data_IF_995419210758
#
_entry.id   IF_995419210758
#
_cell.length_a   1.000
_cell.length_b   1.000
_cell.length_c   1.000
_cell.angle_alpha   90.00
_cell.angle_beta   90.00
_cell.angle_gamma   90.00
#
_symmetry.space_group_name_H-M   'P 1'
#
loop_
_entity.id
_entity.type
_entity.pdbx_description
1 polymer ?
#
# COMPACT_ATOMS: atom_id res chain seq x y z
N UNK A 1 -7.11 -20.78 4.31
CA UNK A 1 -6.17 -20.11 3.69
C UNK A 1 -4.32 -20.04 4.27
N UNK A 2 -3.77 -20.60 3.94
CA UNK A 2 -2.19 -20.50 3.84
C UNK A 2 -1.52 -19.44 4.08
N UNK A 3 -1.20 -18.75 5.63
CA UNK A 3 -0.96 -17.74 5.38
C UNK A 3 0.93 -17.63 4.55
N UNK A 4 0.99 -16.55 4.22
CA UNK A 4 2.38 -16.59 3.64
C UNK A 4 3.46 -16.02 4.65
N UNK A 5 3.88 -17.12 5.49
CA UNK A 5 5.09 -16.76 6.75
C UNK A 5 6.25 -16.32 6.15
N UNK A 6 6.71 -16.17 4.97
CA UNK A 6 8.03 -15.93 4.16
C UNK A 6 9.19 -14.82 5.17
N UNK A 7 8.50 -13.71 5.85
CA UNK A 7 9.10 -13.07 6.69
C UNK A 7 9.38 -13.16 8.02
N UNK A 8 8.95 -14.55 8.66
CA UNK A 8 9.16 -15.26 9.62
C UNK A 8 10.04 -16.54 9.25
N UNK A 9 11.16 -16.37 8.98
CA UNK A 9 11.77 -17.86 8.88
C UNK A 9 12.01 -18.78 9.70
N UNK A 10 12.49 -18.16 10.70
CA UNK A 10 12.94 -19.40 12.38
C UNK A 10 11.39 -19.54 12.87
N UNK A 11 10.22 -19.34 12.41
CA UNK A 11 8.73 -19.53 12.66
C UNK A 11 8.54 -20.51 11.49
N UNK A 12 8.80 -20.63 10.24
CA UNK A 12 8.84 -21.55 9.16
C UNK A 12 9.56 -22.84 9.27
N UNK A 13 10.58 -22.63 9.97
CA UNK A 13 11.79 -23.76 10.32
C UNK A 13 11.43 -24.55 11.45
N UNK A 14 10.54 -23.72 12.49
CA UNK A 14 9.86 -24.71 13.83
C UNK A 14 8.61 -25.16 13.25
N UNK A 15 8.10 -24.92 11.96
CA UNK A 15 6.79 -25.48 11.86
C UNK A 15 6.86 -26.79 10.88
N UNK A 16 8.11 -27.10 10.33
CA UNK A 16 8.69 -28.12 9.47
C UNK A 16 9.30 -29.29 10.88
N UNK A 17 9.54 -28.60 11.64
CA UNK A 17 9.90 -29.71 12.79
C UNK A 17 8.97 -30.66 13.23
N UNK A 18 8.33 -31.94 13.08
CA UNK A 18 7.69 -32.62 13.81
C UNK A 18 7.46 -32.87 15.11
N UNK A 19 8.23 -32.93 15.46
CA UNK A 19 8.87 -33.12 17.51
C UNK A 19 8.16 -32.78 17.99
N UNK A 20 6.70 -31.38 17.78
CA UNK A 20 6.48 -30.51 19.12
C UNK A 20 5.26 -29.86 18.62
N UNK A 21 4.52 -30.96 17.67
CA UNK A 21 3.66 -30.03 16.95
C UNK A 21 2.20 -29.53 18.02
N UNK A 22 2.17 -29.94 19.01
CA UNK A 22 0.68 -29.87 20.08
C UNK A 22 1.42 -28.38 20.19
N UNK A 23 2.53 -28.04 20.78
CA UNK A 23 3.22 -27.02 21.26
C UNK A 23 3.11 -25.96 20.16
N UNK A 24 3.39 -25.81 19.04
CA UNK A 24 3.63 -25.26 18.02
C UNK A 24 2.16 -24.89 17.09
N UNK A 25 1.05 -25.88 17.48
CA UNK A 25 -0.13 -25.13 17.56
C UNK A 25 -0.92 -24.37 18.89
N UNK A 26 -0.33 -24.15 19.73
CA UNK A 26 -0.34 -23.39 21.14
C UNK A 26 0.25 -22.22 20.55
N UNK A 27 1.75 -22.17 19.97
CA UNK A 27 2.05 -20.97 19.73
C UNK A 27 1.93 -20.06 18.78
N UNK A 28 1.28 -21.18 17.78
CA UNK A 28 0.38 -20.02 16.42
C UNK A 28 -0.94 -19.23 17.13
N UNK A 29 -1.37 -20.28 17.76
CA UNK A 29 -2.09 -19.42 18.39
C UNK A 29 -1.88 -18.14 19.32
N UNK A 30 -1.17 -18.16 20.09
CA UNK A 30 -0.75 -16.90 20.61
C UNK A 30 0.13 -15.79 19.50
N UNK A 31 0.50 -16.19 18.94
CA UNK A 31 1.17 -15.47 17.82
C UNK A 31 -0.10 -15.01 16.80
N UNK A 32 -1.18 -15.58 16.99
CA UNK A 32 -2.48 -14.93 16.45
C UNK A 32 -2.96 -14.14 16.57
N UNK A 33 -3.23 -14.57 18.04
CA UNK A 33 -4.16 -13.63 19.14
C UNK A 33 -2.87 -12.33 19.09
N UNK A 34 -1.71 -12.38 19.23
CA UNK A 34 -0.81 -11.28 19.27
C UNK A 34 -1.05 -10.04 18.00
N UNK A 35 -1.22 -10.45 16.99
CA UNK A 35 -1.42 -9.96 15.66
C UNK A 35 -2.50 -9.42 15.60
N UNK A 36 -3.81 -10.28 15.93
CA UNK A 36 -4.97 -9.75 15.82
C UNK A 36 -4.95 -8.71 16.88
N UNK A 37 -4.69 -8.52 17.84
CA UNK A 37 -4.31 -7.48 19.01
C UNK A 37 -3.79 -6.21 18.63
N UNK A 38 -2.56 -6.11 17.83
CA UNK A 38 -1.60 -5.31 16.92
C UNK A 38 -2.66 -4.83 16.03
N UNK A 39 -3.40 -5.46 15.50
CA UNK A 39 -4.35 -5.20 14.04
C UNK A 39 -5.32 -4.03 14.84
N UNK A 40 -5.95 -4.52 15.95
CA UNK A 40 -6.65 -3.63 16.45
C UNK A 40 -6.47 -2.75 16.81
N UNK A 41 -5.31 -2.18 18.20
CA UNK A 41 -5.02 -1.18 18.52
C UNK A 41 -4.63 -0.41 17.06
N UNK A 42 -4.02 -0.66 15.83
CA UNK A 42 -3.67 0.00 14.73
C UNK A 42 -4.95 0.76 14.39
N UNK A 43 -6.00 0.00 14.27
CA UNK A 43 -7.30 0.62 14.18
C UNK A 43 -7.86 1.90 15.08
N UNK A 44 -7.50 1.62 16.55
CA UNK A 44 -7.72 2.56 17.44
C UNK A 44 -6.54 3.68 17.19
N UNK A 45 -5.23 3.49 17.22
CA UNK A 45 -4.34 4.56 16.98
C UNK A 45 -4.53 5.71 15.81
N UNK A 46 -5.00 4.92 14.98
CA UNK A 46 -5.21 5.63 13.69
C UNK A 46 -6.68 5.38 12.89
N UNK A 47 -7.58 5.88 13.68
CA UNK A 47 -8.83 5.81 12.76
C UNK A 47 -9.28 6.18 11.41
N UNK A 48 -8.09 7.10 11.19
CA UNK A 48 -8.13 7.74 9.72
C UNK A 48 -7.51 7.39 8.67
N UNK A 49 -6.48 6.09 8.97
CA UNK A 49 -5.54 5.38 8.26
C UNK A 49 -6.42 4.46 7.16
N UNK A 50 -7.89 4.21 7.64
CA UNK A 50 -8.52 2.70 7.02
C UNK A 50 -9.64 3.42 6.43
N UNK A 51 -9.92 5.05 6.29
CA UNK A 51 -10.75 5.80 5.05
C UNK A 51 -9.52 6.14 3.91
N UNK A 52 -9.40 4.77 3.26
CA UNK A 52 -8.82 5.21 1.94
C UNK A 52 -9.39 5.59 1.04
N UNK A 53 -8.74 6.46 0.82
CA UNK A 53 -9.55 8.32 0.23
C UNK A 53 -8.77 7.54 -1.01
N UNK A 54 -9.57 8.78 -2.37
CA UNK A 54 -9.08 8.23 -3.63
C UNK A 54 -7.60 9.16 -3.67
N UNK A 55 -7.63 9.71 -3.22
CA UNK A 55 -6.74 10.45 -3.61
C UNK A 55 -4.86 9.55 -2.77
N UNK A 56 -5.51 9.40 -1.34
CA UNK A 56 -4.42 8.38 -1.11
C UNK A 56 -3.68 7.07 -1.49
N UNK A 57 -4.78 6.31 -2.23
CA UNK A 57 -4.98 5.58 -3.50
C UNK A 57 -4.37 6.18 -5.04
N UNK A 58 -4.94 7.05 -5.49
CA UNK A 58 -3.91 7.53 -6.06
C UNK A 58 -2.29 7.44 -6.10
N UNK A 59 -1.71 8.31 -4.70
CA UNK A 59 -0.58 8.72 -4.81
C UNK A 59 0.13 7.25 -4.83
N UNK A 60 -0.61 5.97 -3.75
CA UNK A 60 0.34 4.61 -4.01
C UNK A 60 0.35 3.89 -5.08
N UNK A 61 -0.79 4.14 -5.71
CA UNK A 61 -0.79 3.03 -6.60
C UNK A 61 -1.84 3.27 -7.84
N UNK A 62 -1.54 4.63 -8.41
CA UNK A 62 -2.10 5.13 -9.70
C UNK A 62 -2.41 4.27 -10.87
N UNK A 63 -2.11 2.83 -10.90
CA UNK A 63 -2.08 2.01 -12.16
C UNK A 63 -2.77 0.82 -11.59
N UNK A 64 -3.54 1.11 -10.01
CA UNK A 64 -3.88 -0.16 -9.89
C UNK A 64 -5.98 0.58 -9.48
N UNK A 65 -5.99 1.67 -8.82
CA UNK A 65 -7.64 2.66 -8.81
C UNK A 65 -8.64 2.09 -10.27
N UNK A 66 -9.52 2.17 -9.82
CA UNK A 66 -10.22 2.21 -10.77
C UNK A 66 -10.64 3.65 -10.93
N UNK A 67 -10.97 4.55 -12.43
CA UNK A 67 -11.10 5.45 -13.27
C UNK A 67 -12.85 6.03 -12.49
N UNK A 68 -13.38 5.12 -12.28
CA UNK A 68 -14.65 5.63 -11.26
C UNK A 68 -14.38 6.32 -10.13
N UNK A 69 -13.37 5.65 -9.85
CA UNK A 69 -12.70 6.31 -7.89
C UNK A 69 -12.60 8.18 -7.89
N UNK A 70 -11.54 8.18 -9.42
CA UNK A 70 -11.60 9.68 -9.53
C UNK A 70 -12.44 10.57 -9.74
N UNK A 71 -12.59 11.94 -9.38
CA UNK A 71 -13.15 13.00 -10.19
C UNK A 71 -13.32 13.11 -11.72
N UNK A 72 -14.17 13.59 -11.99
CA UNK A 72 -14.77 13.28 -13.67
C UNK A 72 -13.60 14.67 -14.23
N UNK A 73 -13.75 15.56 -13.59
CA UNK A 73 -12.81 16.46 -14.24
C UNK A 73 -11.04 16.05 -14.14
N UNK A 74 -11.07 15.09 -13.98
CA UNK A 74 -9.36 14.29 -13.84
C UNK A 74 -9.10 13.12 -15.01
N UNK A 75 -10.63 12.36 -14.80
CA UNK A 75 -10.60 10.92 -15.46
C UNK A 75 -9.89 10.56 -16.89
N UNK A 76 -9.81 11.99 -17.64
CA UNK A 76 -9.01 11.97 -19.07
C UNK A 76 -7.82 11.40 -18.92
N UNK A 77 -7.16 12.39 -18.49
CA UNK A 77 -5.52 12.62 -18.20
C UNK A 77 -5.30 11.52 -17.51
N UNK A 78 -6.26 10.86 -16.05
CA UNK A 78 -5.58 9.47 -15.26
C UNK A 78 -5.79 8.10 -16.37
N UNK A 79 -6.86 8.52 -17.42
CA UNK A 79 -6.78 7.37 -18.17
C UNK A 79 -5.70 7.27 -19.14
N UNK A 80 -5.26 8.69 -19.82
CA UNK A 80 -3.73 8.68 -20.56
C UNK A 80 -2.78 8.09 -19.68
N UNK A 81 -2.37 8.01 -18.78
CA UNK A 81 -1.79 7.98 -17.29
C UNK A 81 -1.74 6.55 -17.27
N UNK A 82 -2.63 6.10 -16.93
CA UNK A 82 -2.95 4.17 -16.58
C UNK A 82 -2.34 3.44 -18.07
N UNK A 83 -2.56 4.14 -19.12
CA UNK A 83 -2.38 3.48 -20.46
C UNK A 83 -0.85 3.68 -20.52
N UNK A 84 -0.07 4.92 -20.36
CA UNK A 84 1.12 5.12 -20.31
C UNK A 84 2.06 3.89 -19.79
N UNK A 85 2.65 3.08 -20.54
CA UNK A 85 3.70 1.95 -20.14
C UNK A 85 4.65 2.40 -19.48
N UNK A 86 5.56 3.74 -19.56
CA UNK A 86 6.55 4.11 -19.63
C UNK A 86 6.47 4.95 -18.45
N UNK A 87 5.30 5.25 -18.16
CA UNK A 87 4.97 5.93 -16.53
C UNK A 87 5.26 4.78 -15.71
N UNK A 88 4.54 3.32 -16.31
CA UNK A 88 4.33 2.44 -15.34
C UNK A 88 5.82 1.92 -15.31
N UNK A 89 6.31 1.42 -15.75
CA UNK A 89 7.56 1.35 -15.67
C UNK A 89 8.09 2.21 -14.54
N UNK A 90 8.27 3.08 -14.73
CA UNK A 90 9.34 4.73 -14.09
C UNK A 90 8.79 4.18 -12.57
N UNK A 91 7.24 4.29 -12.60
CA UNK A 91 6.45 3.76 -11.61
C UNK A 91 7.11 2.86 -10.41
N UNK A 92 7.43 1.73 -11.45
CA UNK A 92 8.11 0.40 -10.38
C UNK A 92 9.57 0.17 -10.10
N UNK A 93 10.61 1.32 -10.87
CA UNK A 93 11.69 1.76 -10.57
C UNK A 93 12.22 2.75 -10.35
N UNK A 94 11.72 4.11 -10.00
CA UNK A 94 12.15 5.06 -9.14
C UNK A 94 10.71 5.26 -7.80
N UNK A 95 11.45 6.23 -7.05
CA UNK A 95 10.13 6.51 -5.32
C UNK A 95 9.40 7.36 -6.21
N UNK A 96 8.00 6.75 -5.28
CA UNK A 96 6.97 7.78 -5.41
C UNK A 96 6.77 9.03 -5.51
N UNK A 97 7.54 9.45 -4.93
CA UNK A 97 7.93 11.23 -4.71
C UNK A 97 8.68 11.17 -6.00
N UNK A 98 9.59 10.91 -6.62
CA UNK A 98 10.20 10.90 -7.60
C UNK A 98 9.44 11.00 -9.01
N UNK A 99 8.87 9.88 -8.99
CA UNK A 99 7.35 9.53 -10.15
C UNK A 99 6.55 10.73 -10.31
N UNK A 100 6.10 10.72 -9.50
CA UNK A 100 4.85 12.27 -9.43
C UNK A 100 5.80 13.64 -9.78
N UNK A 101 6.85 14.16 -8.81
CA UNK A 101 7.38 15.35 -9.38
C UNK A 101 8.04 15.02 -11.15
N UNK A 102 8.34 14.10 -11.43
CA UNK A 102 8.68 13.76 -12.85
C UNK A 102 7.94 13.66 -13.81
N UNK A 103 6.63 13.26 -13.69
CA UNK A 103 5.13 13.30 -14.09
C UNK A 103 4.46 14.75 -14.37
N UNK A 104 4.25 15.34 -13.36
CA UNK A 104 4.15 16.64 -12.77
C UNK A 104 3.41 17.68 -13.90
N UNK A 105 4.11 17.39 -15.11
CA UNK A 105 4.61 18.65 -16.65
C UNK A 105 3.43 17.50 -17.13
N UNK A 106 3.58 16.70 -17.67
CA UNK A 106 2.99 15.87 -18.21
C UNK A 106 1.27 15.07 -18.22
N UNK A 107 1.08 15.13 -16.69
CA UNK A 107 -0.10 14.82 -16.28
C UNK A 107 -0.50 16.02 -15.22
N UNK A 108 -0.58 16.95 -15.24
CA UNK A 108 -0.87 17.80 -14.39
C UNK A 108 -1.71 18.05 -13.72
N UNK A 109 -3.22 17.41 -13.92
CA UNK A 109 -4.35 17.80 -13.24
C UNK A 109 -4.50 16.57 -12.38
N UNK A 110 -3.87 15.36 -12.81
CA UNK A 110 -3.54 13.62 -12.07
C UNK A 110 -2.47 14.11 -10.94
N UNK A 111 -1.58 14.93 -11.45
CA UNK A 111 -0.22 14.84 -10.58
C UNK A 111 -0.06 15.95 -9.09
N UNK A 112 -1.55 16.93 -9.64
CA UNK A 112 -1.58 17.95 -9.02
C UNK A 112 -2.03 17.25 -7.00
N UNK A 113 -2.75 16.32 -7.31
CA UNK A 113 -2.42 15.75 -6.06
C UNK A 113 -2.13 15.03 -5.09
N UNK A 114 -1.35 14.13 -5.50
CA UNK A 114 -0.10 13.17 -4.99
C UNK A 114 0.82 15.01 -4.69
N UNK A 115 1.21 15.26 -5.71
CA UNK A 115 2.31 16.46 -4.88
C UNK A 115 1.96 17.77 -4.04
N UNK A 116 0.34 17.74 -3.82
CA UNK A 116 -0.10 18.65 -2.90
C UNK A 116 0.00 17.80 -1.34
N UNK A 117 0.12 16.23 -1.53
CA UNK A 117 -0.02 15.81 -0.48
C UNK A 117 1.89 15.67 -0.23
N UNK A 118 2.38 15.03 -1.09
CA UNK A 118 4.13 15.77 -0.54
C UNK A 118 4.72 16.80 -0.15
N UNK A 119 4.00 18.17 -0.31
CA UNK A 119 4.29 19.53 0.13
C UNK A 119 3.89 19.24 1.69
N UNK A 120 2.63 18.52 1.85
CA UNK A 120 2.37 18.89 3.57
C UNK A 120 2.98 18.17 4.07
N UNK A 121 3.96 16.89 3.73
CA UNK A 121 4.95 16.15 4.72
C UNK A 121 6.28 16.78 4.61
N UNK A 122 6.25 17.54 4.47
CA UNK A 122 7.66 18.10 4.13
C UNK A 122 7.86 19.63 4.84
N UNK A 123 6.52 19.86 5.33
CA UNK A 123 6.07 21.00 6.63
C UNK A 123 6.76 20.37 8.26
N UNK A 124 6.81 18.92 8.01
CA UNK A 124 6.94 18.51 9.70
C UNK A 124 8.82 18.11 9.52
#
# INVERSE_FOLDING_TARGET
MSGNFSSFHRLNDLLDSNEDQELLDEWKKVVLSQLSQLESEFERYFPDKFNETWESKLYRSPFNIDVATVPENIQEEFIDLRNDSTAKDCFLTESVEGFWLKYKDAYPNVAATPIRLLLQISTT
#
